data_IF_865171970147
#
_entry.id   IF_865171970147
#
_cell.length_a   1.000
_cell.length_b   1.000
_cell.length_c   1.000
_cell.angle_alpha   90.00
_cell.angle_beta   90.00
_cell.angle_gamma   90.00
#
_symmetry.space_group_name_H-M   'P 1'
#
loop_
_entity.id
_entity.type
_entity.pdbx_description
1 polymer ?
#
# COMPACT_ATOMS: atom_id res chain seq x y z
N UNK A 1 6.83 -15.92 -18.90
CA UNK A 1 8.04 -15.67 -18.64
C UNK A 1 9.14 -14.52 -19.24
N UNK A 2 8.46 -13.31 -19.14
CA UNK A 2 9.06 -12.21 -19.43
C UNK A 2 10.32 -12.18 -18.91
N UNK A 3 11.62 -11.61 -19.39
CA UNK A 3 12.44 -11.69 -18.30
C UNK A 3 12.92 -10.19 -17.87
N UNK A 4 13.41 -9.73 -16.95
CA UNK A 4 13.79 -8.23 -16.34
C UNK A 4 13.93 -7.50 -17.55
N UNK A 5 15.50 -7.42 -18.60
CA UNK A 5 15.81 -6.51 -19.72
C UNK A 5 14.38 -6.63 -20.56
N UNK A 6 13.72 -7.75 -20.78
CA UNK A 6 12.21 -7.50 -21.78
C UNK A 6 11.55 -6.93 -20.90
N UNK A 7 10.84 -6.89 -19.98
CA UNK A 7 10.11 -6.02 -19.40
C UNK A 7 10.49 -4.56 -19.28
N UNK A 8 11.82 -4.27 -18.50
CA UNK A 8 11.97 -3.08 -18.82
C UNK A 8 12.24 -2.14 -20.53
N UNK A 9 12.42 -2.84 -21.31
CA UNK A 9 12.26 -2.25 -22.61
C UNK A 9 11.09 -2.19 -23.07
N UNK A 10 10.05 -3.00 -22.58
CA UNK A 10 8.52 -2.81 -23.03
C UNK A 10 7.68 -1.52 -22.42
N UNK A 11 8.07 -1.77 -20.87
CA UNK A 11 7.95 -0.20 -20.09
C UNK A 11 8.16 0.85 -20.68
N UNK A 12 9.70 0.80 -20.90
CA UNK A 12 10.46 2.13 -21.91
C UNK A 12 9.85 2.32 -23.01
N UNK A 13 9.60 1.62 -24.07
CA UNK A 13 8.31 1.49 -25.29
C UNK A 13 7.17 2.35 -24.79
N UNK A 14 6.58 2.05 -24.13
CA UNK A 14 4.81 2.38 -23.84
C UNK A 14 5.44 3.61 -22.99
N UNK A 15 6.30 4.34 -22.28
CA UNK A 15 6.29 5.47 -21.69
C UNK A 15 6.33 6.23 -22.69
N UNK A 16 7.40 6.25 -24.01
CA UNK A 16 7.91 7.05 -24.94
C UNK A 16 6.46 7.09 -25.66
N UNK A 17 5.76 6.49 -25.73
CA UNK A 17 4.83 6.58 -26.91
C UNK A 17 3.39 7.11 -26.49
N UNK A 18 3.62 6.96 -25.07
CA UNK A 18 2.27 8.12 -24.40
C UNK A 18 1.85 9.43 -24.64
N UNK A 19 1.01 9.89 -24.87
CA UNK A 19 0.67 11.40 -25.02
C UNK A 19 0.34 11.59 -23.71
N UNK A 20 0.21 11.06 -22.93
CA UNK A 20 -0.72 11.43 -21.01
C UNK A 20 -0.08 12.05 -20.84
N UNK A 21 0.12 13.20 -20.52
CA UNK A 21 0.48 13.73 -19.56
C UNK A 21 0.65 13.71 -18.25
N UNK A 22 -0.68 13.41 -17.71
CA UNK A 22 -0.86 13.35 -16.46
C UNK A 22 -0.18 11.90 -16.23
N UNK A 23 -0.39 11.12 -16.82
CA UNK A 23 0.25 9.76 -16.74
C UNK A 23 2.20 9.77 -16.42
N UNK A 24 2.35 10.77 -17.36
CA UNK A 24 4.13 10.89 -17.61
C UNK A 24 4.64 11.72 -16.07
N UNK A 25 3.58 12.74 -15.73
CA UNK A 25 3.63 13.69 -14.31
C UNK A 25 3.66 12.50 -13.41
N UNK A 26 3.07 11.85 -13.04
CA UNK A 26 2.43 10.66 -12.13
C UNK A 26 3.74 9.76 -12.35
N UNK A 27 4.50 9.44 -13.21
CA UNK A 27 5.76 8.09 -13.21
C UNK A 27 6.98 9.16 -12.67
N UNK A 28 6.84 10.45 -12.89
CA UNK A 28 8.09 10.97 -12.71
C UNK A 28 7.73 11.78 -11.28
N UNK A 29 6.78 11.97 -10.72
CA UNK A 29 6.56 11.90 -8.98
C UNK A 29 6.62 10.91 -8.58
N UNK A 30 6.76 9.61 -8.94
CA UNK A 30 6.97 7.85 -8.53
C UNK A 30 8.33 8.39 -8.35
N UNK A 31 9.21 8.22 -9.89
CA UNK A 31 10.53 7.99 -9.64
C UNK A 31 11.57 8.87 -9.15
N UNK A 32 11.42 10.53 -8.40
CA UNK A 32 11.64 11.55 -7.85
C UNK A 32 11.32 11.49 -6.12
N UNK A 33 10.50 10.65 -6.20
CA UNK A 33 10.60 9.87 -4.24
C UNK A 33 11.36 9.40 -3.78
N UNK A 34 11.94 8.06 -5.33
CA UNK A 34 12.85 6.87 -4.80
C UNK A 34 14.35 7.65 -4.52
N UNK A 35 14.53 8.65 -4.56
CA UNK A 35 15.79 9.09 -3.86
C UNK A 35 15.84 10.08 -2.85
N UNK A 36 14.55 10.02 -1.76
CA UNK A 36 14.33 11.11 -0.82
C UNK A 36 14.04 9.97 0.54
N UNK A 37 14.85 9.79 1.60
CA UNK A 37 15.27 9.17 2.70
C UNK A 37 13.80 9.92 3.65
N UNK A 38 12.71 9.49 3.16
CA UNK A 38 11.47 9.93 4.01
C UNK A 38 10.69 8.62 4.39
N UNK A 39 11.30 8.27 5.24
CA UNK A 39 11.27 7.13 6.00
C UNK A 39 9.71 7.36 6.38
N UNK A 40 8.48 6.58 6.02
CA UNK A 40 7.31 6.61 6.55
C UNK A 40 7.61 6.42 8.71
N UNK A 41 6.97 7.63 8.82
CA UNK A 41 7.08 7.60 10.67
C UNK A 41 5.38 7.87 11.00
N UNK A 42 5.04 6.36 11.65
CA UNK A 42 3.91 6.19 11.83
C UNK A 42 3.52 7.80 13.01
N UNK A 43 2.71 8.25 13.11
CA UNK A 43 1.59 9.51 14.17
C UNK A 43 1.62 8.00 14.68
N UNK A 44 1.61 9.13 16.16
CA UNK A 44 1.01 8.63 17.51
C UNK A 44 -0.32 7.90 17.69
N UNK A 45 -0.90 8.04 16.89
CA UNK A 45 -2.20 7.21 16.56
C UNK A 45 -2.20 6.06 16.16
N UNK A 46 -1.26 6.27 15.08
CA UNK A 46 -0.72 4.90 14.01
C UNK A 46 0.14 3.89 15.14
N UNK A 47 0.70 4.40 15.67
CA UNK A 47 1.51 3.86 17.24
C UNK A 47 0.85 2.87 17.86
N UNK A 48 0.12 3.71 18.27
CA UNK A 48 -0.88 3.23 19.61
C UNK A 48 -1.70 1.78 18.81
N UNK A 49 -2.00 2.10 17.72
CA UNK A 49 -3.42 0.91 17.22
C UNK A 49 -2.71 0.06 16.47
N UNK A 50 -1.22 -0.28 16.36
CA UNK A 50 0.18 -1.08 16.05
C UNK A 50 0.43 -1.72 17.08
N UNK A 51 0.01 -1.37 18.60
CA UNK A 51 0.50 -1.43 20.15
C UNK A 51 -0.29 -2.31 20.19
N UNK A 52 -1.93 -1.85 20.35
CA UNK A 52 -2.56 -2.57 20.59
C UNK A 52 -2.92 -3.44 20.08
N UNK A 53 -2.80 -3.88 18.44
CA UNK A 53 -2.81 -5.11 17.82
C UNK A 53 -1.53 -6.52 17.84
N UNK A 54 -0.58 -5.51 18.78
CA UNK A 54 0.39 -6.65 19.20
C UNK A 54 0.04 -7.01 20.41
N UNK A 55 -0.13 -6.65 21.31
CA UNK A 55 -0.78 -7.05 22.62
C UNK A 55 -1.72 -8.17 22.19
N UNK A 56 -2.87 -7.79 21.55
CA UNK A 56 -4.03 -8.45 21.54
C UNK A 56 -3.34 -10.09 21.14
N UNK A 57 -2.47 -9.64 19.59
CA UNK A 57 -1.62 -11.42 19.01
C UNK A 57 -1.17 -11.63 20.56
N UNK A 58 0.06 -11.23 21.14
CA UNK A 58 0.72 -11.83 22.15
C UNK A 58 -0.45 -12.44 22.82
N UNK A 59 -1.41 -11.71 23.38
CA UNK A 59 -2.53 -12.73 24.20
C UNK A 59 -3.31 -13.75 23.76
N UNK A 60 -2.87 -13.86 22.06
CA UNK A 60 -3.37 -14.97 21.56
C UNK A 60 -5.59 -14.50 21.69
N UNK A 61 -6.04 -13.41 21.34
CA UNK A 61 -6.84 -12.89 21.59
C UNK A 61 -7.44 -12.77 20.00
N UNK A 62 -8.18 -14.11 19.16
CA UNK A 62 -8.67 -14.18 18.16
C UNK A 62 -10.09 -14.13 18.48
N UNK A 63 -10.35 -13.26 17.09
CA UNK A 63 -11.85 -13.24 16.98
C UNK A 63 -12.20 -14.32 15.74
N UNK A 64 -13.39 -15.01 16.22
CA UNK A 64 -13.75 -15.71 14.78
C UNK A 64 -14.33 -15.27 13.67
N UNK A 65 -14.40 -15.87 12.99
CA UNK A 65 -14.80 -15.82 11.57
C UNK A 65 -15.87 -14.74 11.18
N UNK A 66 -17.58 -15.59 11.88
CA UNK A 66 -18.52 -15.32 12.15
C UNK A 66 -18.44 -13.70 13.13
N UNK A 67 -18.05 -13.51 14.25
CA UNK A 67 -17.72 -12.61 14.47
C UNK A 67 -17.18 -11.18 13.92
N UNK A 68 -16.04 -11.46 13.73
CA UNK A 68 -15.64 -10.53 12.54
C UNK A 68 -16.31 -10.09 11.37
N UNK A 69 -17.27 -10.97 10.58
CA UNK A 69 -17.92 -10.41 9.64
C UNK A 69 -19.60 -10.22 9.99
N UNK A 70 -19.89 -10.37 11.07
CA UNK A 70 -21.06 -10.15 11.55
C UNK A 70 -20.54 -7.95 12.22
N UNK A 71 -19.40 -7.90 12.76
CA UNK A 71 -18.96 -6.50 13.15
C UNK A 71 -19.03 -6.23 11.65
N UNK A 72 -17.77 -6.31 10.63
CA UNK A 72 -17.80 -5.65 9.79
C UNK A 72 -19.24 -5.19 9.21
N UNK A 73 -20.40 -5.86 9.00
CA UNK A 73 -21.45 -5.74 8.63
C UNK A 73 -22.58 -4.75 9.37
N UNK A 74 -22.48 -4.90 10.48
CA UNK A 74 -22.92 -3.75 11.49
C UNK A 74 -21.88 -2.12 11.31
N UNK A 75 -20.51 -2.34 11.20
CA UNK A 75 -19.92 -0.99 10.64
C UNK A 75 -20.10 -0.53 9.46
N UNK A 76 -20.72 -1.20 8.46
CA UNK A 76 -21.05 -0.71 6.56
C UNK A 76 -22.38 -0.20 7.11
N UNK A 77 -22.89 -0.09 8.24
CA UNK A 77 -24.08 0.00 8.63
C UNK A 77 -24.76 1.87 9.14
N UNK A 78 -23.48 2.15 9.38
CA UNK A 78 -23.37 3.30 10.15
C UNK A 78 -22.51 4.36 9.72
#
# INVERSE_FOLDING_TARGET
>A
MMNRIELQNNIIRQVLNTNDNQLLDYLNSILSKGNGTNLYKLSDLEKSVVKESLSDYSLNKVISNDALFSRNEKWLEE
#
